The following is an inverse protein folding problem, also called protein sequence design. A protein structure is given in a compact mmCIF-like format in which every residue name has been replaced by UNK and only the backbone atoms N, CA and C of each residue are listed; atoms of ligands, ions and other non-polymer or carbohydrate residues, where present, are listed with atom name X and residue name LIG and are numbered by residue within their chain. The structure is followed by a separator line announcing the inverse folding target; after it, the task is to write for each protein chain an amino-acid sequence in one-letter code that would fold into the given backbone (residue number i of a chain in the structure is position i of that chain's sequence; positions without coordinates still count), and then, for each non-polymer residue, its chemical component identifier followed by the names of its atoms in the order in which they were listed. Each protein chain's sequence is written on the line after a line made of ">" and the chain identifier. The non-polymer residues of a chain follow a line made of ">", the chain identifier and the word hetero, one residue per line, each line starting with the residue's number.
data_IF_824607183658
#
_entry.id   IF_824607183658
#
_cell.length_a   1.000
_cell.length_b   1.000
_cell.length_c   1.000
_cell.angle_alpha   90.00
_cell.angle_beta   90.00
_cell.angle_gamma   90.00
#
_symmetry.space_group_name_H-M   'P 1'
#
loop_
_entity.id
_entity.type
_entity.pdbx_description
1 polymer ?
#
# COMPACT_ATOMS: atom_id res chain seq x y z
N UNK A 1 -9.67 18.23 15.64
CA UNK A 1 -10.52 18.69 14.42
C UNK A 1 -9.66 17.50 13.36
N UNK A 2 -10.37 16.08 13.37
CA UNK A 2 -9.92 15.52 12.97
C UNK A 2 -10.26 15.16 11.70
N UNK A 3 -9.08 15.75 10.72
CA UNK A 3 -8.77 15.78 9.44
C UNK A 3 -9.38 13.96 8.90
N UNK A 4 -10.79 13.34 8.61
CA UNK A 4 -11.07 12.53 8.33
C UNK A 4 -10.59 12.92 6.37
N UNK A 5 -9.91 12.06 5.66
CA UNK A 5 -9.20 11.75 4.54
C UNK A 5 -10.33 10.55 3.27
N UNK A 6 -11.76 11.72 3.31
CA UNK A 6 -12.26 10.75 2.72
C UNK A 6 -11.90 10.64 1.33
N UNK A 7 -12.08 9.54 0.82
CA UNK A 7 -12.61 8.95 -0.53
C UNK A 7 -11.18 9.79 -1.97
N UNK A 8 -10.17 9.13 -1.27
CA UNK A 8 -9.25 8.54 -2.69
C UNK A 8 -9.88 7.89 -3.83
N UNK A 9 -10.03 8.11 -4.64
CA UNK A 9 -10.58 7.74 -5.67
C UNK A 9 -10.06 6.56 -5.61
N UNK A 10 -11.32 5.50 -6.19
CA UNK A 10 -11.18 4.51 -6.47
C UNK A 10 -10.45 4.33 -8.28
N UNK A 11 -9.22 4.23 -7.97
CA UNK A 11 -8.83 3.93 -8.83
C UNK A 11 -8.42 2.93 -9.29
N UNK A 12 -8.94 2.94 -10.78
CA UNK A 12 -8.98 1.28 -11.34
C UNK A 12 -7.87 0.76 -11.46
N UNK A 13 -7.54 -0.05 -10.30
CA UNK A 13 -7.12 -1.25 -9.72
C UNK A 13 -6.15 -1.84 -11.53
N UNK A 14 -4.81 -1.79 -10.87
CA UNK A 14 -4.04 -2.67 -11.77
C UNK A 14 -4.58 -3.81 -12.31
N UNK A 15 -5.38 -4.27 -14.00
CA UNK A 15 -5.99 -5.66 -14.05
C UNK A 15 -5.55 -6.52 -13.73
N UNK A 16 -3.72 -6.58 -13.36
CA UNK A 16 -3.01 -7.52 -12.70
C UNK A 16 -3.89 -8.06 -11.11
N UNK A 17 -3.66 -6.67 -10.69
CA UNK A 17 -4.15 -6.84 -9.35
C UNK A 17 -5.91 -7.92 -9.06
N UNK A 18 -6.52 -7.50 -9.71
CA UNK A 18 -7.91 -8.16 -9.56
C UNK A 18 -7.42 -10.07 -10.19
N UNK A 19 -6.78 -9.97 -11.00
CA UNK A 19 -6.10 -11.32 -11.75
C UNK A 19 -5.50 -11.84 -10.40
N UNK A 20 -4.38 -11.41 -9.64
CA UNK A 20 -3.72 -11.94 -8.62
C UNK A 20 -4.45 -12.15 -7.18
N UNK A 21 -5.84 -10.79 -6.85
CA UNK A 21 -6.22 -12.07 -6.10
C UNK A 21 -7.39 -12.80 -6.26
N UNK A 22 -7.69 -13.06 -7.55
CA UNK A 22 -8.49 -13.98 -8.16
C UNK A 22 -7.87 -15.57 -7.92
N UNK A 23 -6.26 -15.40 -8.41
CA UNK A 23 -5.14 -16.41 -8.03
C UNK A 23 -5.14 -16.60 -6.46
N UNK A 24 -5.06 -16.21 -5.83
CA UNK A 24 -5.30 -16.15 -4.19
C UNK A 24 -6.46 -16.89 -3.69
N UNK A 25 -7.46 -16.79 -4.28
CA UNK A 25 -8.66 -17.49 -3.96
C UNK A 25 -8.55 -18.46 -4.29
N UNK A 26 -8.18 -18.76 -5.73
CA UNK A 26 -7.96 -20.41 -6.24
C UNK A 26 -6.97 -20.64 -5.26
N UNK A 27 -5.86 -20.27 -4.65
CA UNK A 27 -4.97 -20.89 -4.01
C UNK A 27 -5.38 -21.27 -3.06
N UNK A 28 -6.43 -20.54 -1.85
CA UNK A 28 -7.00 -20.89 -0.70
C UNK A 28 -7.56 -22.26 -0.53
N UNK A 29 -8.29 -22.41 -2.12
CA UNK A 29 -9.16 -23.36 -2.02
C UNK A 29 -8.47 -24.95 -2.30
N UNK A 30 -7.45 -24.73 -3.02
CA UNK A 30 -6.22 -25.77 -2.87
C UNK A 30 -5.50 -26.11 -1.76
N UNK A 31 -4.91 -25.00 -0.99
CA UNK A 31 -4.30 -25.47 0.08
C UNK A 31 -5.41 -25.75 1.72
N UNK A 32 -6.69 -26.13 1.24
CA UNK A 32 -7.45 -26.45 2.09
C UNK A 32 -7.89 -27.71 2.06
N UNK A 33 -8.26 -28.26 0.18
CA UNK A 33 -8.42 -29.18 -0.34
C UNK A 33 -7.55 -30.53 0.42
N UNK A 34 -5.74 -29.72 0.40
CA UNK A 34 -4.69 -30.87 0.66
C UNK A 34 -4.44 -30.43 2.07
N UNK A 35 -5.41 -29.65 2.57
CA UNK A 35 -4.77 -29.81 4.50
C UNK A 35 -3.22 -28.82 4.60
N UNK A 36 -2.94 -27.90 3.77
CA UNK A 36 -1.51 -27.48 3.73
C UNK A 36 -1.75 -26.14 4.63
N UNK A 37 -2.33 -25.96 5.65
CA UNK A 37 -2.62 -24.63 6.89
C UNK A 37 -1.49 -24.17 6.61
N UNK A 38 -0.33 -24.35 6.60
CA UNK A 38 1.23 -23.73 6.84
C UNK A 38 0.84 -22.76 5.85
N UNK A 39 0.17 -23.33 4.27
CA UNK A 39 0.43 -21.58 3.77
C UNK A 39 -0.57 -21.31 3.99
N UNK A 40 -1.14 -21.16 4.56
CA UNK A 40 -2.81 -20.19 5.00
C UNK A 40 -1.90 -18.69 5.23
N UNK A 41 -1.05 -18.48 6.00
CA UNK A 41 -0.44 -17.05 6.23
C UNK A 41 -0.05 -16.45 5.11
N UNK A 42 0.81 -17.41 4.46
CA UNK A 42 1.45 -16.65 3.11
C UNK A 42 0.34 -16.12 2.65
N UNK A 43 -0.69 -17.09 2.26
CA UNK A 43 -1.31 -16.32 0.99
C UNK A 43 -2.51 -15.12 1.92
N UNK A 44 -2.55 -15.02 2.86
CA UNK A 44 -3.64 -13.95 3.73
C UNK A 44 -1.97 -12.35 3.57
N UNK A 45 -1.11 -12.88 4.02
CA UNK A 45 -0.48 -11.72 4.11
C UNK A 45 0.43 -10.99 2.68
N UNK A 46 -0.08 -11.88 1.41
CA UNK A 46 -0.23 -11.75 0.17
C UNK A 46 -1.42 -10.82 -0.23
N UNK A 47 -2.24 -11.55 0.00
CA UNK A 47 -3.63 -10.64 0.09
C UNK A 47 -4.03 -9.25 1.14
N UNK A 48 -3.50 -9.20 1.72
CA UNK A 48 -3.22 -7.95 3.09
C UNK A 48 -2.45 -6.81 1.81
N UNK A 49 -1.44 -7.25 1.39
CA UNK A 49 -0.47 -6.48 0.41
C UNK A 49 -1.10 -6.19 -0.98
N UNK A 50 -1.57 -6.82 -1.69
CA UNK A 50 -2.46 -6.70 -2.92
C UNK A 50 -3.32 -5.78 -2.86
N UNK A 51 -4.32 -5.87 -1.36
CA UNK A 51 -5.46 -4.70 -1.00
C UNK A 51 -5.19 -3.38 -0.77
N UNK A 52 -3.78 -3.41 0.04
CA UNK A 52 -3.27 -2.09 0.33
C UNK A 52 -3.21 -1.36 -0.65
N UNK A 53 -3.76 0.03 -0.47
CA UNK A 53 -3.68 1.23 -1.66
C UNK A 53 -2.38 1.60 -1.57
N UNK A 54 -1.50 1.68 -0.73
CA UNK A 54 -0.49 2.28 -0.37
C UNK A 54 0.40 2.56 -1.31
N UNK A 55 1.24 3.66 -2.05
CA UNK A 55 2.23 3.48 -2.89
C UNK A 55 2.71 4.32 -2.60
N UNK A 56 4.17 3.61 -2.14
CA UNK A 56 5.42 4.06 -1.21
C UNK A 56 6.18 4.94 -2.08
N UNK A 57 6.56 6.06 -1.75
CA UNK A 57 7.34 6.72 -2.57
C UNK A 57 8.68 7.54 -1.40
N UNK A 58 9.56 7.08 -2.04
CA UNK A 58 10.92 7.13 -1.27
C UNK A 58 11.63 8.34 -1.91
N UNK A 59 11.94 9.76 -0.98
CA UNK A 59 12.70 10.83 -1.67
C UNK A 59 13.41 10.92 -0.66
N UNK A 60 14.83 10.80 -1.67
CA UNK A 60 16.04 10.54 -0.83
C UNK A 60 17.25 11.14 -1.59
N UNK A 61 17.83 11.99 -0.70
CA UNK A 61 18.78 13.44 -0.87
C UNK A 61 19.88 14.27 0.25
N UNK A 62 20.53 14.43 0.16
CA UNK A 62 21.25 15.04 1.04
C UNK A 62 20.66 16.08 1.92
N UNK A 63 21.39 16.05 3.75
CA UNK A 63 20.27 16.89 4.59
C UNK A 63 20.37 18.27 4.20
N UNK A 64 19.09 19.02 4.69
CA UNK A 64 18.97 20.47 4.57
C UNK A 64 18.79 20.93 3.12
N UNK A 65 18.79 19.72 2.08
CA UNK A 65 18.10 20.41 0.17
C UNK A 65 16.87 20.31 0.11
N UNK A 66 15.78 20.62 1.43
CA UNK A 66 14.55 21.14 0.98
C UNK A 66 13.93 19.94 0.89
N UNK A 67 14.09 18.52 1.09
CA UNK A 67 13.17 17.17 1.15
C UNK A 67 11.91 17.48 1.36
N UNK A 68 11.56 17.78 2.95
CA UNK A 68 10.75 18.43 3.93
C UNK A 68 9.77 18.84 3.56
N UNK A 69 10.21 20.44 2.47
CA UNK A 69 10.04 21.40 2.19
C UNK A 69 9.19 20.83 0.75
N UNK A 70 9.56 19.98 0.58
CA UNK A 70 8.80 19.49 -0.98
C UNK A 70 7.63 18.69 -0.99
N UNK A 71 7.75 17.68 0.31
CA UNK A 71 6.99 17.05 0.62
C UNK A 71 5.51 17.98 1.02
N UNK A 72 6.12 18.97 2.00
CA UNK A 72 4.79 19.88 2.69
C UNK A 72 4.06 20.39 1.44
N UNK A 73 5.13 21.16 0.51
CA UNK A 73 4.72 21.42 -0.75
C UNK A 73 3.16 20.94 -1.93
N UNK A 74 3.93 19.59 -1.75
CA UNK A 74 3.28 18.50 -2.74
C UNK A 74 2.09 18.00 -2.01
N UNK A 75 2.30 18.16 -0.45
CA UNK A 75 0.90 17.96 -0.49
C UNK A 75 -0.05 18.88 0.43
N UNK A 76 0.48 19.76 0.11
CA UNK A 76 -0.20 21.38 0.66
C UNK A 76 -0.58 20.89 2.19
N UNK A 77 0.14 20.86 3.39
CA UNK A 77 0.50 20.18 4.42
C UNK A 77 1.68 20.28 5.31
N UNK A 78 1.63 20.67 6.39
CA UNK A 78 2.90 20.47 6.99
C UNK A 78 3.18 19.13 7.56
N UNK A 79 3.31 18.41 6.47
CA UNK A 79 3.66 17.05 7.47
C UNK A 79 4.74 16.57 7.79
N UNK A 80 6.14 17.02 7.15
CA UNK A 80 7.44 16.93 7.72
C UNK A 80 8.17 18.23 8.67
N UNK A 81 8.67 18.11 9.51
CA UNK A 81 9.16 19.26 10.22
C UNK A 81 10.95 19.75 9.35
N UNK A 82 10.53 21.07 8.86
CA UNK A 82 11.83 21.35 7.94
C UNK A 82 12.63 22.00 9.25
N UNK A 83 13.57 21.83 9.65
CA UNK A 83 14.37 22.52 10.23
C UNK A 83 15.14 23.49 9.13
N UNK A 84 15.19 24.54 9.38
CA UNK A 84 16.08 25.81 8.73
C UNK A 84 17.58 25.18 8.73
#
# INVERSE_FOLDING_TARGET
>A
MVATIEEGQKQERSPAVGEALGAIVQAKAAVKAYEREDLTGRLEAAREKLEDPAFHVLVVGEFKQGKSSLINALLNAPVCPVDD
#
